data_IF_990571879517
#
_entry.id   IF_990571879517
#
_cell.length_a   1.000
_cell.length_b   1.000
_cell.length_c   1.000
_cell.angle_alpha   90.00
_cell.angle_beta   90.00
_cell.angle_gamma   90.00
#
_symmetry.space_group_name_H-M   'P 1'
#
loop_
_entity.id
_entity.type
_entity.pdbx_description
1 polymer ?
#
# COMPACT_ATOMS: atom_id res chain seq x y z
N UNK A 1 34.96 -5.20 -28.09
CA UNK A 1 33.80 -5.26 -27.64
C UNK A 1 32.37 -6.30 -27.37
N UNK A 2 32.87 -7.40 -26.75
CA UNK A 2 32.19 -8.52 -27.30
C UNK A 2 31.72 -8.99 -25.75
N UNK A 3 31.81 -9.18 -24.76
CA UNK A 3 31.09 -9.88 -23.75
C UNK A 3 30.23 -9.17 -22.65
N UNK A 4 31.38 -8.14 -21.93
CA UNK A 4 30.90 -6.92 -21.21
C UNK A 4 29.66 -6.16 -21.66
N UNK A 5 30.02 -5.61 -23.24
CA UNK A 5 28.48 -4.84 -23.91
C UNK A 5 27.27 -5.53 -23.66
N UNK A 6 27.63 -7.14 -24.05
CA UNK A 6 26.66 -8.01 -24.17
C UNK A 6 26.00 -8.29 -22.81
N UNK A 7 26.52 -8.46 -21.76
CA UNK A 7 26.02 -8.70 -20.51
C UNK A 7 25.08 -7.26 -19.94
N UNK A 8 26.01 -5.95 -20.28
CA UNK A 8 25.21 -4.71 -19.67
C UNK A 8 24.05 -4.64 -20.41
N UNK A 9 24.00 -4.78 -21.58
CA UNK A 9 22.55 -4.40 -22.59
C UNK A 9 21.31 -5.59 -22.45
N UNK A 10 21.99 -6.75 -21.94
CA UNK A 10 20.71 -7.90 -21.61
C UNK A 10 20.35 -7.48 -20.05
N UNK A 11 21.19 -7.20 -19.21
CA UNK A 11 20.60 -6.71 -17.91
C UNK A 11 20.08 -5.09 -17.84
N UNK A 12 20.61 -4.63 -18.44
CA UNK A 12 19.81 -2.83 -18.73
C UNK A 12 18.39 -2.93 -18.39
N UNK A 13 17.62 -3.79 -19.44
CA UNK A 13 16.12 -3.85 -19.71
C UNK A 13 15.50 -4.35 -18.52
N UNK A 14 15.76 -5.67 -18.17
CA UNK A 14 15.33 -5.91 -16.29
C UNK A 14 15.24 -4.94 -15.49
N UNK A 15 16.93 -4.31 -15.46
CA UNK A 15 16.93 -3.35 -14.53
C UNK A 15 16.81 -2.35 -14.41
N UNK A 16 15.93 -1.46 -15.74
CA UNK A 16 15.84 -0.26 -16.03
C UNK A 16 14.28 -0.71 -15.28
N UNK A 17 13.75 -1.83 -15.61
CA UNK A 17 12.48 -2.25 -15.24
C UNK A 17 12.42 -2.04 -13.42
N UNK A 18 13.33 -2.58 -13.05
CA UNK A 18 13.32 -3.25 -11.93
C UNK A 18 13.30 -1.66 -11.33
N UNK A 19 14.28 -0.59 -11.38
CA UNK A 19 14.26 0.60 -10.78
C UNK A 19 12.73 1.30 -10.89
N UNK A 20 12.44 1.84 -12.25
CA UNK A 20 11.26 2.31 -12.50
C UNK A 20 9.61 1.65 -11.11
N UNK A 21 9.78 0.37 -11.62
CA UNK A 21 9.03 -0.05 -10.72
C UNK A 21 8.82 0.15 -8.85
N UNK A 22 10.51 0.20 -8.67
CA UNK A 22 10.54 0.53 -7.05
C UNK A 22 11.08 1.76 -7.01
N UNK A 23 11.11 2.81 -7.74
CA UNK A 23 11.91 3.89 -7.62
C UNK A 23 10.84 4.82 -6.37
N UNK A 24 9.74 5.08 -6.45
CA UNK A 24 8.57 5.44 -5.38
C UNK A 24 8.63 4.39 -4.00
N UNK A 25 8.92 3.23 -3.78
CA UNK A 25 9.22 2.57 -2.40
C UNK A 25 10.92 2.64 -2.16
N UNK A 26 11.53 2.71 -2.60
CA UNK A 26 13.25 3.06 -2.49
C UNK A 26 13.05 4.89 -1.83
N UNK A 27 12.65 5.44 -2.79
CA UNK A 27 12.49 7.14 -2.58
C UNK A 27 12.15 7.29 -1.24
N UNK A 28 10.85 6.85 -1.00
CA UNK A 28 10.45 6.96 0.27
C UNK A 28 10.83 5.95 1.49
N UNK A 29 10.97 5.14 1.18
CA UNK A 29 12.32 4.05 2.39
C UNK A 29 13.20 5.28 2.62
N UNK A 30 14.27 5.29 2.02
CA UNK A 30 15.35 6.40 2.23
C UNK A 30 14.84 7.16 2.84
N UNK A 31 14.02 8.52 2.11
CA UNK A 31 14.24 9.05 3.34
C UNK A 31 13.26 9.78 3.89
N UNK A 32 12.30 8.78 4.66
CA UNK A 32 11.32 8.58 5.41
C UNK A 32 11.31 7.84 6.08
N UNK A 33 11.15 6.05 5.90
CA UNK A 33 11.21 4.70 6.41
C UNK A 33 12.55 4.78 7.78
N UNK A 34 13.88 4.70 6.72
CA UNK A 34 15.05 4.12 7.21
C UNK A 34 15.40 5.49 8.65
N UNK A 35 14.84 6.44 8.77
CA UNK A 35 15.21 7.17 9.44
C UNK A 35 14.62 6.86 11.48
N UNK A 36 13.78 5.51 11.16
CA UNK A 36 13.40 5.19 12.63
C UNK A 36 13.14 3.70 12.09
N UNK A 37 14.29 3.07 13.24
CA UNK A 37 13.57 1.41 13.03
C UNK A 37 12.46 0.64 13.05
N UNK A 38 12.01 1.61 13.92
CA UNK A 38 10.04 1.17 14.55
C UNK A 38 9.54 1.17 13.00
N UNK A 39 9.83 2.07 11.74
CA UNK A 39 9.16 2.02 10.94
C UNK A 39 9.58 1.18 9.52
N UNK A 40 10.87 0.86 9.71
CA UNK A 40 11.30 -0.47 9.21
C UNK A 40 10.84 -1.49 9.65
N UNK A 41 10.82 -2.09 10.93
CA UNK A 41 9.29 -2.74 10.96
C UNK A 41 8.50 -3.15 11.03
N UNK A 42 7.70 -2.28 10.49
CA UNK A 42 6.36 -1.74 10.66
C UNK A 42 5.89 -2.15 8.60
N UNK A 43 7.04 -1.62 7.69
CA UNK A 43 7.03 -1.80 6.66
C UNK A 43 7.08 -3.67 6.39
N UNK A 44 7.91 -4.29 7.09
CA UNK A 44 8.22 -5.73 6.90
C UNK A 44 7.05 -6.61 7.28
N UNK A 45 6.50 -6.04 8.72
CA UNK A 45 5.20 -6.64 9.04
C UNK A 45 3.82 -6.72 8.31
N UNK A 46 3.62 -5.35 7.49
CA UNK A 46 3.07 -5.09 6.23
C UNK A 46 2.97 -6.17 5.20
N UNK A 47 4.37 -6.34 4.60
CA UNK A 47 4.45 -7.14 3.63
C UNK A 47 4.50 -8.79 3.98
N UNK A 48 4.59 -9.00 5.61
CA UNK A 48 4.14 -10.49 5.61
C UNK A 48 2.92 -10.36 5.91
N UNK A 49 2.46 -9.81 6.16
CA UNK A 49 0.32 -9.58 6.52
C UNK A 49 -0.25 -9.79 5.09
N UNK A 50 0.38 -8.75 4.29
CA UNK A 50 0.11 -8.65 2.86
C UNK A 50 0.31 -10.15 1.84
N UNK A 51 0.97 -10.93 2.40
CA UNK A 51 2.17 -11.87 2.13
C UNK A 51 0.68 -13.29 1.96
N UNK A 52 0.38 -13.56 3.50
CA UNK A 52 0.09 -14.50 4.10
C UNK A 52 -1.75 -14.40 3.58
N UNK A 53 -1.71 -13.10 3.04
CA UNK A 53 -3.51 -13.12 2.38
C UNK A 53 -3.36 -13.45 1.00
N UNK A 54 -1.82 -13.44 0.21
CA UNK A 54 -1.99 -13.95 -1.03
C UNK A 54 -1.66 -15.61 -0.57
N UNK A 55 -1.34 -16.07 0.49
CA UNK A 55 -0.77 -17.53 0.56
C UNK A 55 -2.41 -18.24 0.36
N UNK A 56 -3.47 -17.69 1.22
CA UNK A 56 -4.45 -18.29 1.68
C UNK A 56 -5.36 -17.81 0.58
N UNK A 57 -5.15 -17.31 -0.31
CA UNK A 57 -6.00 -16.87 -1.73
C UNK A 57 -5.70 -17.77 -2.42
N UNK A 58 -4.20 -18.41 -2.42
CA UNK A 58 -3.51 -19.61 -3.38
C UNK A 58 -4.23 -20.74 -2.98
N UNK A 59 -4.47 -21.02 -1.93
CA UNK A 59 -5.17 -22.20 -1.22
C UNK A 59 -6.01 -22.45 -1.50
N UNK A 60 -6.86 -21.43 -1.32
CA UNK A 60 -8.98 -21.48 -1.39
C UNK A 60 -8.73 -21.27 -2.98
N UNK A 61 -8.26 -20.87 -3.86
CA UNK A 61 -8.20 -21.19 -5.51
C UNK A 61 -7.57 -22.91 -5.51
N UNK A 62 -6.53 -23.65 -4.57
CA UNK A 62 -5.91 -24.90 -5.05
C UNK A 62 -7.57 -25.76 -4.62
N UNK A 63 -7.55 -25.38 -3.28
CA UNK A 63 -9.24 -26.11 -3.11
C UNK A 63 -10.71 -26.16 -3.92
N UNK A 64 -10.80 -25.04 -4.44
CA UNK A 64 -12.17 -24.50 -5.56
C UNK A 64 -11.72 -24.58 -7.04
N UNK A 65 -10.67 -24.91 -7.28
CA UNK A 65 -9.95 -25.82 -8.86
C UNK A 65 -10.98 -27.09 -9.04
N UNK A 66 -11.29 -27.34 -8.38
CA UNK A 66 -12.28 -28.79 -8.28
C UNK A 66 -13.52 -28.43 -8.89
N UNK A 67 -14.18 -27.38 -8.52
CA UNK A 67 -15.60 -26.75 -8.31
C UNK A 67 -16.05 -25.64 -9.31
N UNK A 68 -14.75 -24.40 -9.57
CA UNK A 68 -15.08 -23.27 -10.33
C UNK A 68 -13.77 -22.96 -10.99
N UNK A 69 -13.80 -23.09 -12.60
CA UNK A 69 -12.42 -22.25 -13.19
C UNK A 69 -12.81 -20.67 -13.30
N UNK A 70 -12.85 -20.28 -12.53
CA UNK A 70 -12.98 -18.53 -12.95
C UNK A 70 -11.75 -17.81 -12.24
N UNK A 71 -10.91 -17.15 -13.10
CA UNK A 71 -9.90 -16.24 -12.96
C UNK A 71 -10.29 -14.92 -12.34
N UNK A 72 -11.36 -14.44 -12.60
CA UNK A 72 -12.13 -13.47 -12.24
C UNK A 72 -12.76 -13.58 -10.70
N UNK A 73 -13.83 -14.60 -10.65
CA UNK A 73 -13.90 -15.07 -9.06
C UNK A 73 -12.86 -15.14 -8.03
N UNK A 74 -11.59 -16.04 -8.78
CA UNK A 74 -10.19 -15.92 -7.98
C UNK A 74 -9.75 -14.67 -7.46
N UNK A 75 -9.92 -13.47 -8.27
CA UNK A 75 -9.39 -12.22 -8.29
C UNK A 75 -9.85 -11.47 -7.63
N UNK A 76 -11.23 -11.54 -7.77
CA UNK A 76 -12.23 -11.13 -6.08
C UNK A 76 -12.44 -11.38 -4.84
N UNK A 77 -11.70 -12.46 -4.58
CA UNK A 77 -11.30 -13.68 -3.44
C UNK A 77 -10.01 -12.71 -2.77
N UNK A 78 -9.38 -12.28 -3.65
CA UNK A 78 -8.01 -12.29 -3.56
C UNK A 78 -8.01 -10.87 -3.16
N UNK A 79 -8.43 -10.22 -3.73
CA UNK A 79 -9.01 -8.86 -3.45
C UNK A 79 -9.31 -8.38 -1.99
N UNK A 80 -10.40 -9.48 -1.38
CA UNK A 80 -11.05 -8.87 -0.03
C UNK A 80 -10.27 -9.91 1.10
N UNK A 81 -9.04 -10.78 0.55
CA UNK A 81 -8.34 -11.10 1.54
C UNK A 81 -7.47 -10.53 1.28
N UNK A 82 -6.98 -9.73 0.49
CA UNK A 82 -5.66 -8.24 1.21
C UNK A 82 -6.53 -7.29 1.66
N UNK A 83 -7.98 -6.68 1.33
CA UNK A 83 -8.45 -5.55 2.41
C UNK A 83 -8.27 -6.45 3.97
N UNK A 84 -9.13 -7.58 3.93
CA UNK A 84 -9.17 -8.15 5.42
C UNK A 84 -7.93 -7.85 6.05
N UNK A 85 -6.73 -8.08 5.09
CA UNK A 85 -5.24 -8.69 6.08
C UNK A 85 -4.76 -6.88 6.26
N UNK A 86 -5.53 -5.98 5.74
CA UNK A 86 -5.23 -4.25 6.15
C UNK A 86 -5.84 -3.89 7.67
N UNK A 87 -7.42 -5.03 7.55
CA UNK A 87 -8.20 -4.34 8.89
C UNK A 87 -6.72 -5.29 10.06
N UNK A 88 -6.70 -6.40 9.77
CA UNK A 88 -6.12 -7.40 10.88
C UNK A 88 -4.52 -6.43 11.30
N UNK A 89 -4.13 -6.00 9.94
CA UNK A 89 -2.83 -4.94 10.54
C UNK A 89 -3.16 -3.92 11.11
N UNK A 90 -3.95 -3.60 10.74
CA UNK A 90 -4.26 -2.32 11.53
C UNK A 90 -4.71 -2.66 13.20
N UNK A 91 -5.43 -3.79 12.88
CA UNK A 91 -5.92 -4.04 14.60
C UNK A 91 -4.57 -4.59 15.73
N UNK A 92 -3.49 -5.56 15.04
CA UNK A 92 -2.22 -5.62 15.54
C UNK A 92 -1.52 -4.34 15.87
N UNK A 93 -1.26 -3.45 15.41
CA UNK A 93 -0.99 -2.25 15.08
C UNK A 93 -1.48 -1.40 16.37
N UNK A 94 -2.76 -1.34 16.69
CA UNK A 94 -3.06 -0.89 17.56
C UNK A 94 -3.42 -1.62 19.21
N UNK A 95 -3.15 -2.88 18.94
CA UNK A 95 -2.90 -3.71 19.81
C UNK A 95 -1.43 -3.55 20.63
N UNK A 96 -0.43 -3.47 19.74
CA UNK A 96 0.50 -2.89 20.10
C UNK A 96 0.93 -1.58 20.92
N UNK A 97 0.12 -0.66 20.23
CA UNK A 97 0.50 0.80 20.95
C UNK A 97 -0.29 1.32 22.37
N UNK A 98 -1.23 0.14 22.33
CA UNK A 98 -2.06 -0.28 23.80
C UNK A 98 -0.69 -0.97 24.50
N UNK A 99 -0.25 -1.89 24.07
CA UNK A 99 0.60 -2.87 24.81
C UNK A 99 2.00 -2.28 25.21
N UNK A 100 2.24 -1.11 24.43
CA UNK A 100 3.71 -0.51 24.53
C UNK A 100 3.10 0.91 25.39
N UNK A 101 2.25 1.55 25.47
CA UNK A 101 1.86 2.49 26.43
C UNK A 101 1.45 1.74 27.99
N UNK A 102 1.38 0.36 28.22
CA UNK A 102 1.16 0.87 29.84
C UNK A 102 2.51 0.12 29.63
N UNK A 103 3.44 -0.14 29.22
CA UNK A 103 4.82 -0.48 29.57
C UNK A 103 6.21 0.63 29.39
N UNK A 104 5.31 1.58 28.90
CA UNK A 104 6.14 2.92 28.86
C UNK A 104 5.45 3.81 30.25
N UNK A 105 4.39 3.90 30.45
CA UNK A 105 3.66 4.42 32.15
C UNK A 105 4.96 3.78 32.97
N UNK A 106 4.95 2.35 32.86
CA UNK A 106 6.05 2.09 33.94
C UNK A 106 7.46 2.12 34.25
N UNK A 107 7.98 2.07 32.97
CA UNK A 107 9.16 2.30 32.64
C UNK A 107 9.47 3.52 31.68
N UNK A 108 10.68 4.65 32.49
CA UNK A 108 10.88 5.77 31.62
C UNK A 108 10.92 5.76 30.05
N UNK A 109 10.19 6.86 29.75
CA UNK A 109 10.27 7.76 27.95
C UNK A 109 11.20 6.38 27.19
N UNK A 110 10.56 5.10 26.51
CA UNK A 110 11.40 5.01 25.34
C UNK A 110 11.39 5.65 24.22
N UNK A 111 12.13 6.11 23.74
CA UNK A 111 13.19 6.82 22.59
C UNK A 111 11.90 6.16 21.33
N UNK A 112 11.00 6.80 20.57
CA UNK A 112 10.39 6.17 19.63
C UNK A 112 8.78 5.93 19.85
N UNK A 113 8.27 5.40 20.78
CA UNK A 113 7.07 5.99 20.97
C UNK A 113 6.23 7.41 20.60
N UNK A 114 6.81 8.10 21.11
CA UNK A 114 6.12 9.24 20.92
C UNK A 114 5.92 9.24 19.57
N UNK A 115 7.08 9.27 18.75
CA UNK A 115 6.39 8.98 16.93
C UNK A 115 5.50 8.48 16.61
N UNK A 116 5.63 7.17 17.11
CA UNK A 116 4.51 6.17 16.80
C UNK A 116 2.43 5.97 17.37
N UNK A 117 2.65 7.37 18.36
CA UNK A 117 1.17 7.71 18.53
C UNK A 117 1.00 9.11 18.05
N UNK A 118 2.16 9.75 17.78
CA UNK A 118 1.52 10.87 17.41
C UNK A 118 1.40 11.12 15.96
N UNK A 119 1.00 10.35 14.98
CA UNK A 119 1.41 10.00 13.64
C UNK A 119 0.41 8.77 13.07
N UNK A 120 -1.00 8.84 13.28
CA UNK A 120 -1.38 7.54 12.86
C UNK A 120 -1.46 7.86 11.11
N UNK A 121 -1.26 8.86 10.09
CA UNK A 121 -1.13 8.92 8.86
C UNK A 121 0.14 8.00 8.36
N UNK A 122 1.46 9.00 9.81
CA UNK A 122 2.46 8.24 8.70
C UNK A 122 2.56 6.61 9.34
N UNK A 123 1.93 5.91 10.10
CA UNK A 123 1.99 4.59 10.17
C UNK A 123 1.29 3.98 8.97
N UNK A 124 0.22 4.27 8.74
CA UNK A 124 -0.82 3.87 7.76
C UNK A 124 0.16 4.26 6.40
N UNK A 125 0.87 5.27 6.01
CA UNK A 125 1.37 5.20 5.03
C UNK A 125 2.86 4.55 4.93
N UNK A 126 3.57 4.23 5.96
CA UNK A 126 4.49 3.29 6.21
C UNK A 126 3.84 1.39 5.60
N UNK A 127 3.20 1.19 6.35
CA UNK A 127 1.91 -0.37 6.64
C UNK A 127 1.62 0.12 5.08
N UNK A 128 0.83 0.69 4.39
CA UNK A 128 0.85 1.00 3.03
C UNK A 128 1.90 1.14 1.87
N UNK A 129 3.62 0.59 2.17
CA UNK A 129 4.24 1.42 1.70
C UNK A 129 4.77 -0.32 1.22
N UNK A 130 5.31 -1.05 2.85
CA UNK A 130 4.96 -2.65 3.15
C UNK A 130 4.26 -3.32 1.89
N UNK A 131 2.99 -3.17 1.84
CA UNK A 131 2.04 -4.06 1.21
C UNK A 131 2.31 -3.67 -0.26
N UNK A 132 2.54 -2.51 -0.61
CA UNK A 132 2.84 -2.08 -1.97
C UNK A 132 4.07 -2.23 -2.99
N UNK A 133 5.02 -2.25 -2.26
CA UNK A 133 6.29 -2.57 -1.84
C UNK A 133 6.05 -4.34 -2.67
N UNK A 134 5.55 -5.50 -1.73
CA UNK A 134 5.35 -6.37 -1.90
C UNK A 134 4.58 -7.17 -2.62
N UNK A 135 3.53 -6.20 -3.29
CA UNK A 135 2.75 -6.43 -4.25
C UNK A 135 3.24 -6.18 -5.94
N UNK A 136 4.37 -5.19 -5.77
CA UNK A 136 4.84 -4.71 -6.64
C UNK A 136 6.65 -5.42 -7.10
N UNK A 137 6.49 -6.99 -6.67
CA UNK A 137 7.40 -7.70 -6.23
C UNK A 137 6.99 -9.17 -7.01
N UNK A 138 6.12 -9.27 -6.35
CA UNK A 138 5.40 -10.16 -6.56
C UNK A 138 4.50 -9.86 -8.58
N UNK A 139 3.95 -8.79 -8.95
CA UNK A 139 3.76 -8.13 -10.18
C UNK A 139 4.87 -8.64 -11.24
N UNK A 140 6.52 -7.98 -10.75
CA UNK A 140 7.24 -7.76 -11.68
C UNK A 140 7.70 -8.95 -11.37
N UNK A 141 8.29 -9.73 -10.68
CA UNK A 141 9.39 -11.12 -10.48
C UNK A 141 9.50 -11.71 -11.62
N UNK A 142 7.99 -12.36 -12.45
CA UNK A 142 8.48 -13.48 -13.40
C UNK A 142 8.34 -12.73 -14.53
N UNK A 143 7.99 -11.23 -14.96
CA UNK A 143 8.74 -10.41 -15.92
C UNK A 143 9.98 -10.24 -15.70
N UNK A 144 10.98 -10.12 -14.90
CA UNK A 144 11.85 -9.93 -14.54
C UNK A 144 12.75 -11.31 -15.23
N UNK A 145 12.04 -11.94 -14.89
CA UNK A 145 13.23 -13.48 -14.80
C UNK A 145 13.09 -13.84 -16.29
N UNK A 146 12.04 -13.62 -16.92
CA UNK A 146 12.22 -13.75 -18.57
C UNK A 146 12.43 -12.96 -18.83
N UNK A 147 12.93 -11.93 -18.59
CA UNK A 147 14.13 -10.72 -19.56
C UNK A 147 15.14 -10.73 -18.91
N UNK A 148 15.52 -11.51 -18.06
CA UNK A 148 17.15 -12.13 -17.69
C UNK A 148 17.91 -13.47 -18.90
N UNK A 149 16.88 -13.98 -18.72
CA UNK A 149 16.89 -15.05 -19.59
C UNK A 149 17.39 -15.29 -21.06
N UNK A 150 16.89 -13.66 -21.26
CA UNK A 150 16.81 -13.49 -22.57
C UNK A 150 15.59 -13.21 -23.63
N UNK A 151 14.51 -14.01 -22.83
CA UNK A 151 13.48 -14.29 -23.60
C UNK A 151 12.81 -12.61 -24.07
N UNK A 152 12.96 -12.54 -25.71
CA UNK A 152 12.16 -11.05 -25.91
C UNK A 152 10.67 -11.51 -25.97
N UNK A 153 10.05 -10.29 -25.66
CA UNK A 153 8.79 -10.15 -25.55
C UNK A 153 7.65 -10.46 -27.07
N UNK A 154 7.28 -11.02 -27.58
CA UNK A 154 5.76 -11.24 -28.74
C UNK A 154 6.67 -12.16 -29.51
N UNK A 155 8.03 -12.83 -29.20
CA UNK A 155 8.50 -14.19 -30.17
C UNK A 155 7.67 -14.92 -30.33
N UNK A 156 6.86 -15.73 -29.62
CA UNK A 156 6.18 -16.62 -29.87
C UNK A 156 4.65 -16.41 -30.50
N UNK A 157 4.58 -15.53 -30.62
CA UNK A 157 3.37 -14.72 -31.49
C UNK A 157 3.70 -14.46 -32.85
N UNK A 158 5.17 -14.64 -33.17
CA UNK A 158 5.39 -15.25 -34.64
C UNK A 158 5.25 -16.11 -35.41
N UNK A 159 5.04 -17.16 -34.66
CA UNK A 159 4.67 -18.63 -34.18
C UNK A 159 3.18 -18.98 -34.69
N UNK A 160 2.37 -19.39 -35.41
CA UNK A 160 0.89 -19.52 -35.45
C UNK A 160 0.92 -20.71 -34.27
N UNK A 161 1.40 -21.47 -34.40
CA UNK A 161 1.65 -22.59 -33.65
C UNK A 161 1.30 -22.65 -32.05
N UNK A 162 2.47 -21.99 -31.58
CA UNK A 162 2.82 -21.73 -30.33
C UNK A 162 1.64 -20.42 -30.19
N UNK A 163 1.24 -19.32 -30.84
CA UNK A 163 0.23 -18.44 -30.15
C UNK A 163 -0.70 -19.16 -29.92
N UNK A 164 -1.67 -20.07 -30.49
CA UNK A 164 -2.99 -21.11 -30.13
C UNK A 164 -2.26 -21.66 -28.94
N UNK A 165 -1.63 -22.02 -28.19
CA UNK A 165 -1.31 -22.34 -27.11
C UNK A 165 -0.74 -21.82 -25.96
N UNK A 166 -0.54 -20.84 -26.14
CA UNK A 166 -0.40 -19.15 -24.72
C UNK A 166 -1.56 -18.92 -24.34
N UNK A 167 -1.58 -18.95 -22.97
CA UNK A 167 -2.30 -17.99 -21.66
C UNK A 167 -2.36 -16.82 -22.45
N UNK A 168 -1.24 -16.34 -22.73
CA UNK A 168 -1.52 -14.54 -22.52
C UNK A 168 -0.89 -14.75 -24.64
N UNK A 169 -1.15 -13.92 -25.22
CA UNK A 169 -1.42 -13.26 -26.46
C UNK A 169 -0.26 -11.85 -26.67
N UNK A 170 0.66 -12.44 -26.32
CA UNK A 170 1.71 -11.06 -26.75
C UNK A 170 2.13 -10.67 -28.39
N UNK A 171 2.02 -9.60 -29.04
CA UNK A 171 2.71 -9.39 -30.04
C UNK A 171 3.96 -9.27 -30.19
N UNK A 172 4.47 -9.31 -31.55
CA UNK A 172 6.03 -8.27 -31.54
C UNK A 172 5.84 -7.02 -31.88
N UNK A 173 4.67 -6.10 -31.75
CA UNK A 173 4.30 -4.91 -31.44
C UNK A 173 4.40 -4.25 -30.18
N UNK A 174 4.52 -5.15 -29.39
CA UNK A 174 4.25 -5.24 -27.85
C UNK A 174 5.87 -5.06 -27.26
N UNK A 175 6.45 -3.97 -27.88
CA UNK A 175 7.73 -3.81 -26.95
C UNK A 175 7.75 -3.04 -26.06
N UNK A 176 7.00 -2.42 -25.53
CA UNK A 176 6.78 -1.24 -24.17
C UNK A 176 5.46 -2.32 -23.63
N UNK A 177 5.82 -3.47 -23.40
CA UNK A 177 5.44 -3.84 -22.36
C UNK A 177 6.05 -3.97 -21.44
N UNK A 178 7.40 -4.66 -20.82
CA UNK A 178 8.10 -4.27 -19.68
C UNK A 178 7.63 -3.06 -19.17
N UNK A 179 7.48 -1.69 -19.79
CA UNK A 179 8.20 -0.41 -19.22
C UNK A 179 6.43 -0.38 -18.67
N UNK A 180 5.11 -0.87 -19.33
CA UNK A 180 3.90 -0.73 -18.86
C UNK A 180 3.75 -1.14 -17.69
N UNK A 181 4.37 -2.02 -17.67
CA UNK A 181 4.32 -3.00 -16.69
C UNK A 181 4.94 -2.37 -15.52
N UNK A 182 6.39 -1.85 -15.20
CA UNK A 182 7.01 -1.55 -14.50
C UNK A 182 5.98 -0.69 -13.68
N UNK A 183 5.85 0.56 -14.59
CA UNK A 183 5.41 1.46 -14.02
C UNK A 183 3.72 1.69 -13.36
N UNK A 184 3.10 0.42 -13.47
CA UNK A 184 1.77 -0.39 -13.54
C UNK A 184 2.35 -0.36 -11.75
N UNK A 185 3.37 -1.21 -11.52
CA UNK A 185 4.13 -1.01 -10.06
C UNK A 185 4.05 -0.46 -9.96
N UNK A 186 4.55 0.86 -10.01
CA UNK A 186 5.20 1.58 -9.00
C UNK A 186 3.86 2.69 -8.76
N UNK A 187 2.63 2.68 -9.81
CA UNK A 187 1.45 3.06 -9.50
C UNK A 187 0.86 2.53 -8.30
N UNK A 188 0.96 0.89 -8.90
CA UNK A 188 -0.21 0.15 -7.27
C UNK A 188 0.93 0.44 -6.06
N UNK A 189 2.40 0.16 -5.66
CA UNK A 189 2.71 0.70 -4.53
C UNK A 189 2.12 1.97 -4.21
N UNK A 190 2.11 3.19 -4.97
CA UNK A 190 1.46 4.29 -4.07
C UNK A 190 -0.21 4.16 -3.89
N UNK A 191 -0.40 3.26 -4.57
CA UNK A 191 -2.17 3.11 -4.83
C UNK A 191 -2.23 2.44 -3.40
N UNK A 192 -1.35 1.32 -3.06
CA UNK A 192 -1.65 0.61 -1.96
C UNK A 192 -1.17 1.42 -0.36
N UNK A 193 -0.26 2.45 -0.34
CA UNK A 193 -0.36 3.60 0.34
C UNK A 193 -1.68 4.78 0.49
N UNK A 194 -2.15 4.64 -0.40
CA UNK A 194 -3.38 5.41 -0.26
C UNK A 194 -4.26 4.64 0.32
N UNK A 195 -4.73 3.38 -0.12
CA UNK A 195 -5.56 2.86 0.21
C UNK A 195 -5.53 2.42 1.78
N UNK A 196 -4.45 2.11 2.19
CA UNK A 196 -4.14 2.13 3.39
C UNK A 196 -4.46 3.63 4.09
N UNK A 197 -4.01 4.53 3.90
CA UNK A 197 -4.07 5.64 4.80
C UNK A 197 -5.58 6.23 4.80
N UNK A 198 -6.45 5.57 3.74
CA UNK A 198 -7.95 6.26 3.66
C UNK A 198 -8.95 5.01 4.63
N UNK A 199 -8.24 3.86 4.00
CA UNK A 199 -8.69 2.90 5.40
C UNK A 199 -8.78 2.86 6.58
N UNK A 200 -7.73 2.97 6.92
CA UNK A 200 -7.12 3.76 8.45
C UNK A 200 -7.53 4.61 9.05
N UNK A 201 -7.62 5.92 8.49
CA UNK A 201 -9.10 6.85 8.64
C UNK A 201 -10.38 6.20 9.09
N UNK A 202 -10.62 5.69 8.04
CA UNK A 202 -12.04 5.26 8.44
C UNK A 202 -12.61 4.06 9.27
N UNK A 203 -11.29 3.52 9.58
CA UNK A 203 -11.66 2.47 10.71
C UNK A 203 -11.74 3.64 12.05
N UNK A 204 -10.56 3.95 11.87
CA UNK A 204 -10.67 5.33 13.46
C UNK A 204 -12.07 6.02 13.69
N UNK A 205 -12.11 6.61 12.30
CA UNK A 205 -13.87 7.35 12.49
C UNK A 205 -14.69 6.21 12.95
N UNK A 206 -15.00 5.24 12.18
CA UNK A 206 -15.58 4.28 12.88
C UNK A 206 -15.67 4.14 14.57
N UNK A 207 -14.54 3.55 15.06
CA UNK A 207 -14.11 3.92 16.58
C UNK A 207 -14.79 5.19 17.39
N UNK A 208 -14.53 6.39 17.06
CA UNK A 208 -15.38 7.81 17.40
C UNK A 208 -16.96 7.85 17.15
N UNK A 209 -17.63 6.47 16.38
CA UNK A 209 -18.89 6.82 15.88
C UNK A 209 -19.03 8.03 15.03
N UNK A 210 -18.16 8.75 14.75
CA UNK A 210 -18.35 9.68 13.86
C UNK A 210 -19.76 9.43 12.35
N UNK A 211 -19.96 10.32 12.02
CA UNK A 211 -20.95 10.46 11.19
C UNK A 211 -20.18 10.34 9.78
N UNK A 212 -20.46 9.48 8.50
CA UNK A 212 -19.42 9.07 7.14
C UNK A 212 -18.32 8.78 7.51
N UNK A 213 -18.28 7.77 8.37
CA UNK A 213 -16.72 6.81 8.33
C UNK A 213 -16.77 6.11 7.45
N UNK A 214 -17.57 5.48 7.11
CA UNK A 214 -17.56 4.46 6.02
C UNK A 214 -17.12 5.01 4.66
N UNK A 215 -16.69 5.94 3.73
CA UNK A 215 -17.07 6.91 2.67
C UNK A 215 -15.21 6.50 2.47
N UNK A 216 -14.11 6.61 3.36
CA UNK A 216 -12.60 6.46 2.97
C UNK A 216 -12.35 5.04 2.73
N UNK A 217 -13.61 4.05 3.30
CA UNK A 217 -12.93 2.66 2.76
C UNK A 217 -13.67 2.12 1.51
N UNK A 218 -15.01 2.45 1.95
CA UNK A 218 -15.30 2.56 0.12
C UNK A 218 -14.89 2.63 -1.04
N UNK A 219 -14.12 3.68 -0.79
CA UNK A 219 -12.86 4.47 -1.82
C UNK A 219 -12.19 3.38 -2.25
N UNK A 220 -11.53 3.48 -1.37
CA UNK A 220 -10.32 2.43 -0.99
C UNK A 220 -10.18 0.95 -1.69
N UNK A 221 -11.55 0.21 -0.93
CA UNK A 221 -12.00 -1.28 -1.62
C UNK A 221 -12.71 -0.89 -2.67
N UNK A 222 -13.45 -0.19 -3.20
CA UNK A 222 -14.13 -0.12 -4.99
C UNK A 222 -12.29 0.27 -5.65
N UNK A 223 -11.72 1.54 -5.50
CA UNK A 223 -10.94 1.66 -6.09
C UNK A 223 -9.74 0.48 -6.55
N UNK A 224 -9.51 -0.44 -5.35
CA UNK A 224 -8.72 -1.31 -5.28
C UNK A 224 -9.35 -2.16 -6.24
N UNK A 225 -10.73 -2.88 -6.09
CA UNK A 225 -11.14 -3.81 -7.50
C UNK A 225 -11.14 -3.24 -9.04
N UNK A 226 -11.72 -1.86 -8.56
CA UNK A 226 -11.66 -1.09 -10.58
C UNK A 226 -10.32 -1.13 -10.52
N UNK A 227 -9.10 -1.09 -9.82
CA UNK A 227 -7.86 -0.68 -10.64
C UNK A 227 -7.32 -2.03 -11.18
N UNK A 228 -7.49 -3.22 -10.06
CA UNK A 228 -7.61 -4.76 -10.53
C UNK A 228 -8.40 -5.45 -12.16
N UNK A 229 -9.62 -4.93 -12.28
CA UNK A 229 -10.48 -5.04 -12.93
C UNK A 229 -9.99 -4.39 -14.16
N UNK A 230 -9.59 -3.36 -14.27
CA UNK A 230 -9.45 -2.26 -15.59
C UNK A 230 -7.52 -3.34 -16.17
N UNK A 231 -7.01 -4.09 -15.09
CA UNK A 231 -5.91 -4.74 -15.72
C UNK A 231 -6.09 -6.23 -16.16
N UNK A 232 -7.32 -6.59 -16.45
CA UNK A 232 -7.54 -7.32 -17.19
C UNK A 232 -7.64 -7.13 -18.58
N UNK A 233 -7.53 -5.80 -18.97
CA UNK A 233 -7.74 -5.31 -20.25
C UNK A 233 -5.77 -5.55 -20.73
N UNK A 234 -4.99 -5.60 -19.69
CA UNK A 234 -3.75 -5.29 -20.44
C UNK A 234 -3.45 -6.48 -21.76
N UNK A 235 -4.03 -7.69 -21.54
CA UNK A 235 -4.07 -8.77 -22.89
C UNK A 235 -4.37 -8.42 -23.69
N UNK A 236 -5.43 -7.44 -24.54
CA UNK A 236 -5.81 -7.17 -25.38
C UNK A 236 -5.14 -6.59 -26.72
N UNK A 237 -3.72 -5.84 -26.12
CA UNK A 237 -3.31 -5.58 -27.11
C UNK A 237 -2.44 -3.96 -26.52
N UNK A 238 -1.74 -2.90 -27.68
CA UNK A 238 -0.91 -1.68 -26.97
C UNK A 238 -1.89 -0.90 -26.22
N UNK A 239 -2.76 -0.25 -27.06
CA UNK A 239 -3.48 0.82 -27.39
C UNK A 239 -4.42 0.51 -25.72
N UNK A 240 -5.11 -0.76 -25.69
CA UNK A 240 -5.84 -1.07 -24.14
C UNK A 240 -4.42 -0.86 -23.25
N UNK A 241 -3.32 -1.64 -23.45
CA UNK A 241 -2.33 -1.29 -22.26
C UNK A 241 -2.16 0.07 -21.73
N UNK A 242 -2.13 1.03 -22.98
CA UNK A 242 -1.99 2.39 -22.22
C UNK A 242 -3.39 3.19 -21.79
N UNK A 243 -4.76 2.97 -22.67
CA UNK A 243 -5.63 3.18 -21.19
C UNK A 243 -5.87 2.38 -19.88
N UNK A 244 -5.02 1.20 -19.95
CA UNK A 244 -4.87 0.62 -18.68
C UNK A 244 -3.90 1.37 -17.72
N UNK A 245 -3.04 1.93 -17.91
CA UNK A 245 -1.97 2.85 -17.13
C UNK A 245 -2.85 4.49 -17.03
N UNK A 246 -3.44 4.52 -17.62
CA UNK A 246 -4.15 6.35 -17.70
C UNK A 246 -5.06 6.38 -16.81
N UNK A 247 -6.02 5.05 -16.80
CA UNK A 247 -7.00 4.63 -15.70
C UNK A 247 -6.37 4.60 -14.76
N UNK A 248 -5.69 3.69 -14.24
CA UNK A 248 -4.47 3.36 -13.07
C UNK A 248 -3.84 5.08 -12.68
N UNK A 249 -3.25 5.71 -13.34
CA UNK A 249 -2.94 6.89 -13.07
C UNK A 249 -3.90 7.77 -12.96
N UNK A 250 -5.10 7.99 -13.49
CA UNK A 250 -6.33 8.68 -12.72
C UNK A 250 -6.91 8.20 -11.30
N UNK A 251 -6.91 6.54 -11.41
CA UNK A 251 -7.23 6.56 -9.92
C UNK A 251 -6.78 7.06 -8.86
N UNK A 252 -5.15 7.02 -9.41
CA UNK A 252 -4.17 7.37 -8.42
C UNK A 252 -4.37 8.47 -7.55
N UNK A 253 -4.36 9.51 -8.98
CA UNK A 253 -4.25 10.79 -8.66
C UNK A 253 -5.53 11.39 -7.36
N UNK A 254 -6.40 10.72 -8.37
CA UNK A 254 -7.98 10.68 -7.02
C UNK A 254 -7.69 9.88 -5.73
N UNK A 255 -7.11 8.98 -5.53
CA UNK A 255 -7.07 8.53 -4.25
C UNK A 255 -5.85 9.59 -3.26
N UNK A 256 -5.06 9.88 -3.89
CA UNK A 256 -4.08 10.78 -3.63
C UNK A 256 -4.65 12.30 -3.10
N UNK A 257 -5.48 12.90 -3.61
CA UNK A 257 -6.33 14.16 -3.88
C UNK A 257 -7.56 13.86 -2.53
N UNK A 258 -8.10 12.46 -2.20
CA UNK A 258 -8.80 12.42 -1.62
C UNK A 258 -7.77 11.52 -0.14
N UNK A 259 -6.71 11.89 -0.36
CA UNK A 259 -5.86 11.36 1.04
C UNK A 259 -5.49 12.74 1.86
N UNK A 260 -5.17 13.77 0.84
CA UNK A 260 -4.62 14.79 0.85
C UNK A 260 -5.88 15.99 1.72
N UNK A 261 -7.23 15.88 0.91
CA UNK A 261 -8.39 15.89 1.57
C UNK A 261 -8.83 15.75 3.10
N UNK A 262 -8.59 14.41 3.61
CA UNK A 262 -8.82 13.82 4.73
C UNK A 262 -7.21 14.38 5.52
N UNK A 263 -5.72 14.25 5.34
CA UNK A 263 -5.24 14.90 6.03
C UNK A 263 -5.31 16.62 6.36
N UNK A 264 -5.71 17.34 5.48
CA UNK A 264 -5.98 18.36 5.71
C UNK A 264 -7.27 19.14 6.30
N UNK A 265 -8.33 18.17 6.45
CA UNK A 265 -9.32 18.34 7.42
C UNK A 265 -9.14 17.66 9.06
N UNK A 266 -8.21 17.62 9.08
CA UNK A 266 -8.18 17.14 10.39
C UNK A 266 -7.41 18.04 10.95
N UNK A 267 -6.37 18.76 9.87
CA UNK A 267 -6.11 19.99 10.25
C UNK A 267 -6.57 21.27 10.52
N UNK A 268 -7.95 21.71 9.31
CA UNK A 268 -8.54 22.07 9.50
C UNK A 268 -9.71 22.33 10.12
N UNK A 269 -10.53 21.64 10.82
CA UNK A 269 -11.31 21.37 11.66
C UNK A 269 -11.04 21.17 12.89
N UNK A 270 -10.06 21.31 13.64
CA UNK A 270 -9.13 21.57 14.78
C UNK A 270 -7.80 22.84 14.64
N UNK A 271 -8.41 23.66 13.89
CA UNK A 271 -7.63 25.26 13.57
C UNK A 271 -8.36 26.04 14.92
N UNK A 272 -8.74 25.55 16.00
CA UNK A 272 -8.86 26.75 16.87
C UNK A 272 -8.13 25.84 17.91
N UNK A 273 -7.28 26.89 18.93
CA UNK A 273 -6.57 26.49 20.29
C UNK A 273 -8.00 26.23 20.69
N UNK A 274 -8.13 25.02 21.09
CA UNK A 274 -8.90 25.29 23.07
C UNK A 274 -8.01 24.00 23.78
N UNK A 275 -7.20 25.38 24.29
CA UNK A 275 -6.92 24.96 25.64
C UNK A 275 -6.56 23.95 26.40
N UNK A 276 -5.55 23.17 26.23
CA UNK A 276 -4.62 22.49 27.36
C UNK A 276 -4.61 22.68 28.48
N UNK A 277 -4.90 23.74 28.55
CA UNK A 277 -4.99 24.34 29.82
C UNK A 277 -6.41 24.51 31.26
N UNK A 278 -7.41 24.13 30.94
CA UNK A 278 -9.06 23.99 31.35
C UNK A 278 -9.17 22.97 31.99
N UNK A 279 -8.28 22.02 31.66
CA UNK A 279 -8.31 20.41 32.42
C UNK A 279 -7.82 20.20 33.24
N UNK A 280 -6.68 20.95 33.74
CA UNK A 280 -5.62 20.93 34.97
C UNK A 280 -6.38 22.15 36.08
N UNK A 281 -7.23 22.50 35.60
CA UNK A 281 -7.83 24.08 36.43
C UNK A 281 -8.70 23.34 37.31
N UNK A 282 -9.67 22.23 36.99
CA UNK A 282 -10.88 21.55 37.58
C UNK A 282 -10.51 20.35 38.26
N UNK A 283 -9.27 20.01 38.10
CA UNK A 283 -8.65 19.13 38.95
C UNK A 283 -8.30 19.41 40.44
N UNK A 284 -7.86 20.69 40.82
CA UNK A 284 -7.40 21.58 41.73
C UNK A 284 -8.35 21.92 42.90
N UNK A 285 -9.36 22.22 42.49
CA UNK A 285 -10.52 23.24 43.23
C UNK A 285 -11.91 21.46 44.49
N UNK A 286 -11.09 20.13 44.30
CA UNK A 286 -11.63 19.20 44.93
C UNK A 286 -11.09 19.38 46.18
N UNK A 287 -10.08 19.54 46.48
CA UNK A 287 -9.59 19.87 47.75
C UNK A 287 -9.67 20.90 48.31
N UNK A 288 -10.62 21.41 49.06
CA UNK A 288 -10.59 22.14 49.63
C UNK A 288 -9.34 22.85 51.04
N UNK A 289 -8.81 23.94 50.93
CA UNK A 289 -7.84 24.49 51.64
C UNK A 289 -8.26 26.10 51.77
N UNK A 290 -8.67 26.98 52.46
CA UNK A 290 -8.57 27.91 52.43
C UNK A 290 -7.16 28.73 53.10
N UNK A 291 -6.59 29.33 52.15
CA UNK A 291 -5.47 30.07 52.33
C UNK A 291 -5.42 31.65 52.23
N UNK A 292 -6.10 31.88 53.19
CA UNK A 292 -6.17 33.50 53.04
C UNK A 292 -4.54 34.38 53.29
N UNK A 293 -4.43 35.56 52.63
CA UNK A 293 -3.16 35.95 52.86
C UNK A 293 -3.54 37.68 52.46
N UNK A 294 -3.31 38.16 52.89
CA UNK A 294 -3.24 39.55 53.09
C UNK A 294 -1.76 39.27 53.17
N UNK A 295 -1.31 40.69 52.15
CA UNK A 295 0.09 41.45 52.26
C UNK A 295 -0.10 42.11 50.96
N UNK A 296 0.49 43.56 52.20
CA UNK A 296 0.12 45.30 51.03
C UNK A 296 1.11 45.18 49.86
#
# INVERSE_FOLDING_TARGET
>A
MHVWEWFTLKAATPTSCFLIAFAPSILIFFKFVAKDALRVILVVMAAFVWMLSLLISALIRSALRFAVDSLLLETFISIALQEISRLVLFILIKQAQRGLKTLSEENTKIAGIDSLYRSRHMLSMVCGLGMGAIASLFLLLNLIAGLYEGGTIGLPSTIPEIQKRMAVKLTVDDRYFPLAYALSCGMLTLMHMAWTLLFWDSCHKFSLKRQWWWIGMVIAVASHYVASGVSFFNQQGNTERIIVLVVQLFVLLLNVLFCSFVVRNERGIFGCGRSTENVVENVRDENGELHANLSM
#
